data_IF_432849302575
#
_entry.id   IF_432849302575
#
_cell.length_a   1.000
_cell.length_b   1.000
_cell.length_c   1.000
_cell.angle_alpha   90.00
_cell.angle_beta   90.00
_cell.angle_gamma   90.00
#
_symmetry.space_group_name_H-M   'P 1'
#
loop_
_entity.id
_entity.type
_entity.pdbx_description
1 polymer ?
#
# COMPACT_ATOMS: atom_id res chain seq x y z
N UNK A 1 23.43 2.93 6.11
CA UNK A 1 22.75 2.07 5.37
C UNK A 1 22.12 2.73 4.32
N UNK A 2 22.24 1.85 2.99
CA UNK A 2 21.47 2.78 2.11
C UNK A 2 19.75 2.65 2.28
N UNK A 3 19.07 3.63 1.10
CA UNK A 3 17.43 3.61 1.25
C UNK A 3 16.85 2.42 0.72
N UNK A 4 17.79 1.73 0.00
CA UNK A 4 17.33 0.44 -0.44
C UNK A 4 17.24 -0.60 0.17
N UNK A 5 18.50 -1.20 1.61
CA UNK A 5 18.57 -2.12 2.45
C UNK A 5 17.38 -2.20 3.17
N UNK A 6 16.40 -1.35 3.23
CA UNK A 6 15.19 -1.69 3.73
C UNK A 6 14.31 -2.26 3.70
N UNK A 7 13.78 -2.66 2.75
CA UNK A 7 13.08 -3.26 1.66
C UNK A 7 13.26 -4.87 1.70
N UNK A 8 12.02 -5.89 2.01
CA UNK A 8 12.27 -7.29 2.33
C UNK A 8 11.22 -7.46 2.05
N UNK A 9 11.28 -8.94 1.48
CA UNK A 9 9.51 -9.34 0.88
C UNK A 9 9.27 -10.85 1.77
N UNK A 10 7.92 -10.83 2.13
CA UNK A 10 7.52 -11.94 2.92
C UNK A 10 6.81 -12.37 1.95
N UNK A 11 6.64 -13.97 2.11
CA UNK A 11 5.26 -14.39 1.30
C UNK A 11 4.26 -15.21 2.68
N UNK A 12 3.61 -14.08 2.52
CA UNK A 12 2.00 -14.52 3.38
C UNK A 12 1.25 -15.49 2.97
N UNK A 13 0.48 -16.55 3.51
CA UNK A 13 -0.81 -17.73 2.69
C UNK A 13 -1.84 -16.91 3.51
N UNK A 14 -2.87 -16.66 2.67
CA UNK A 14 -4.05 -16.52 3.02
C UNK A 14 -5.11 -16.93 2.81
N UNK A 15 -5.70 -18.57 3.22
CA UNK A 15 -6.37 -19.50 2.60
C UNK A 15 -5.34 -20.62 1.90
N UNK A 16 -5.97 -20.40 0.17
CA UNK A 16 -4.50 -21.11 -0.77
C UNK A 16 -3.73 -20.58 -1.25
N UNK A 17 -4.32 -18.89 -1.22
CA UNK A 17 -3.66 -17.96 -1.94
C UNK A 17 -2.24 -17.76 -1.32
N UNK A 18 -1.31 -17.59 -2.27
CA UNK A 18 0.41 -16.73 -1.86
C UNK A 18 0.05 -15.37 -2.15
N UNK A 19 0.57 -14.62 -1.30
CA UNK A 19 0.70 -13.15 -1.64
C UNK A 19 2.27 -12.76 -1.19
N UNK A 20 3.20 -12.20 -2.22
CA UNK A 20 4.42 -11.45 -1.62
C UNK A 20 3.94 -9.99 -1.20
N UNK A 21 4.24 -9.60 0.01
CA UNK A 21 4.33 -8.80 1.17
C UNK A 21 5.32 -8.04 1.06
N UNK A 22 6.06 -6.79 0.64
CA UNK A 22 6.66 -6.00 0.57
C UNK A 22 6.63 -5.28 2.14
N UNK A 23 7.53 -5.64 2.44
CA UNK A 23 7.62 -5.11 4.39
C UNK A 23 9.17 -3.95 3.54
N UNK A 24 8.75 -2.74 4.45
CA UNK A 24 9.58 -1.86 4.63
C UNK A 24 9.82 -0.99 6.09
N UNK A 25 11.12 -1.34 6.51
CA UNK A 25 11.42 -1.01 8.00
C UNK A 25 11.92 0.48 7.41
N UNK A 26 10.91 1.36 8.39
CA UNK A 26 10.72 2.67 8.97
C UNK A 26 11.49 3.16 9.72
N UNK A 27 12.68 4.36 10.48
CA UNK A 27 12.86 5.08 11.63
C UNK A 27 11.84 5.75 12.37
N UNK A 28 11.35 5.59 13.15
CA UNK A 28 10.04 6.22 14.26
C UNK A 28 10.57 6.88 15.69
N UNK A 29 11.45 7.95 15.21
CA UNK A 29 12.47 8.07 16.24
C UNK A 29 13.26 7.44 16.85
N UNK A 30 13.43 7.06 18.04
CA UNK A 30 14.65 6.09 18.16
C UNK A 30 14.21 4.17 17.93
N UNK A 31 13.09 4.26 17.52
CA UNK A 31 12.71 2.64 17.38
C UNK A 31 12.23 2.15 15.35
N UNK A 32 12.84 1.16 15.04
CA UNK A 32 12.42 1.05 13.55
C UNK A 32 11.30 0.08 13.84
N UNK A 33 10.26 0.49 13.04
CA UNK A 33 9.07 -0.12 12.67
C UNK A 33 8.97 -0.67 11.18
N UNK A 34 8.22 -1.63 11.22
CA UNK A 34 8.26 -2.79 9.93
C UNK A 34 6.44 -2.67 9.24
N UNK A 35 6.37 -1.96 8.33
CA UNK A 35 5.49 -1.27 7.59
C UNK A 35 5.12 -2.38 6.72
N UNK A 36 4.02 -3.06 6.07
CA UNK A 36 3.49 -3.45 4.78
C UNK A 36 3.53 -2.10 3.63
N UNK A 37 4.42 -1.98 2.78
CA UNK A 37 4.04 -0.95 2.40
C UNK A 37 3.77 -1.26 0.95
N UNK A 38 3.00 -1.25 0.31
CA UNK A 38 1.90 -1.54 -1.28
C UNK A 38 1.04 -0.71 -1.68
N UNK A 39 1.06 -0.36 -3.13
CA UNK A 39 0.19 0.60 -4.19
C UNK A 39 -1.26 -0.40 -3.67
N UNK A 40 -1.90 0.42 -3.25
CA UNK A 40 -3.82 -0.03 -3.58
C UNK A 40 -3.98 -0.08 -5.44
N UNK A 41 -3.31 0.53 -6.10
CA UNK A 41 -3.16 0.10 -7.54
C UNK A 41 -2.24 0.71 -8.37
N UNK A 42 -1.06 -0.12 -9.74
CA UNK A 42 -0.34 0.58 -10.36
C UNK A 42 -0.60 0.78 -11.58
N UNK A 43 -1.92 0.96 -11.84
CA UNK A 43 -2.69 1.44 -13.26
C UNK A 43 -2.50 2.81 -12.48
N UNK A 44 -2.04 4.10 -13.60
CA UNK A 44 -2.03 5.13 -13.75
C UNK A 44 -2.43 6.31 -15.15
N UNK A 45 -3.67 6.65 -15.15
CA UNK A 45 -4.23 7.65 -16.45
C UNK A 45 -2.61 8.74 -16.40
N UNK A 46 -2.63 9.52 -15.61
CA UNK A 46 -1.29 10.28 -15.53
C UNK A 46 -0.39 9.73 -16.29
N UNK A 47 0.62 10.87 -17.21
CA UNK A 47 2.07 10.91 -17.86
C UNK A 47 3.24 11.96 -16.97
N UNK A 48 3.17 11.90 -15.59
CA UNK A 48 3.81 12.41 -14.94
C UNK A 48 5.02 12.29 -15.40
N UNK A 49 6.14 13.12 -15.60
CA UNK A 49 7.57 12.90 -16.70
C UNK A 49 8.39 12.18 -14.84
N UNK A 50 8.22 12.48 -14.00
CA UNK A 50 9.06 11.79 -13.26
C UNK A 50 8.53 10.63 -12.77
N UNK A 51 7.33 10.13 -12.88
CA UNK A 51 6.60 9.03 -12.13
C UNK A 51 6.91 7.83 -12.96
N UNK A 52 7.82 7.10 -11.83
CA UNK A 52 8.14 5.35 -12.48
C UNK A 52 6.32 5.02 -12.88
N UNK A 53 5.57 4.92 -12.25
CA UNK A 53 4.46 4.51 -12.38
C UNK A 53 3.35 4.97 -13.61
N UNK A 54 3.61 6.06 -14.90
CA UNK A 54 3.08 6.87 -15.65
C UNK A 54 2.81 5.85 -16.84
N UNK A 55 1.83 6.40 -17.10
CA UNK A 55 0.55 5.44 -18.14
C UNK A 55 1.53 4.93 -19.25
N UNK A 56 2.70 5.75 -20.15
CA UNK A 56 3.24 5.11 -20.95
C UNK A 56 4.42 3.92 -20.60
N UNK A 57 4.65 4.08 -19.41
CA UNK A 57 5.89 3.11 -19.00
C UNK A 57 5.36 1.40 -18.95
N UNK A 58 6.02 0.90 -20.10
CA UNK A 58 5.58 -0.83 -19.91
C UNK A 58 6.01 -1.86 -18.83
N UNK A 59 5.41 -1.46 -17.77
CA UNK A 59 6.24 -2.18 -16.66
C UNK A 59 4.80 -3.03 -15.98
N UNK A 60 5.09 -4.48 -15.36
CA UNK A 60 3.98 -5.44 -14.89
C UNK A 60 2.97 -4.02 -14.14
N UNK A 61 2.05 -4.53 -14.22
CA UNK A 61 1.04 -3.19 -13.36
C UNK A 61 -0.01 -4.23 -12.71
N UNK A 62 0.40 -4.30 -11.06
CA UNK A 62 -1.25 -5.42 -10.52
C UNK A 62 -2.06 -3.91 -9.61
N UNK A 63 -2.97 -4.75 -8.95
CA UNK A 63 -4.03 -4.14 -8.07
C UNK A 63 -4.40 -4.75 -7.03
N UNK A 64 -4.64 -4.43 -6.13
CA UNK A 64 -5.54 -5.08 -5.00
C UNK A 64 -6.80 -4.95 -5.19
N UNK A 65 -7.94 -6.02 -4.62
CA UNK A 65 -9.17 -5.46 -4.59
C UNK A 65 -8.75 -5.76 -2.63
N UNK A 66 -9.86 -4.50 -2.36
CA UNK A 66 -9.72 -3.68 -1.06
C UNK A 66 -10.35 -4.94 0.13
N UNK A 67 -11.09 -5.54 0.36
CA UNK A 67 -10.97 -6.97 1.17
C UNK A 67 -9.93 -7.79 1.04
N UNK A 68 -9.17 -7.87 -0.20
CA UNK A 68 -8.32 -9.10 -0.33
C UNK A 68 -6.75 -8.59 0.53
N UNK A 69 -6.63 -7.24 0.17
CA UNK A 69 -5.21 -6.45 1.10
C UNK A 69 -5.64 -6.19 2.05
N UNK A 70 -7.01 -6.23 2.91
CA UNK A 70 -7.41 -5.86 4.03
C UNK A 70 -6.93 -7.58 4.84
N UNK A 71 -7.42 -8.28 3.91
CA UNK A 71 -6.94 -10.03 5.11
C UNK A 71 -5.90 -10.02 5.04
N UNK A 72 -4.73 -9.57 3.87
CA UNK A 72 -3.45 -9.87 3.65
C UNK A 72 -2.97 -9.24 4.68
N UNK A 73 -3.15 -7.93 4.30
CA UNK A 73 -2.36 -6.79 6.16
C UNK A 73 -2.87 -7.67 7.39
N UNK A 74 -4.37 -8.02 7.67
CA UNK A 74 -4.65 -8.10 8.73
C UNK A 74 -3.87 -9.80 9.48
N UNK A 75 -3.29 -10.55 8.42
CA UNK A 75 -2.71 -12.00 8.71
C UNK A 75 -1.27 -11.50 9.14
N UNK A 76 -0.59 -10.53 8.52
CA UNK A 76 0.84 -10.55 8.68
C UNK A 76 0.74 -9.67 9.43
N UNK A 77 -0.27 -8.86 10.37
CA UNK A 77 -0.29 -8.29 10.99
C UNK A 77 -0.48 -9.17 12.30
N UNK A 78 -1.32 -10.13 12.99
CA UNK A 78 -1.61 -10.87 13.91
C UNK A 78 -0.28 -11.93 14.03
N UNK A 79 0.39 -12.06 12.93
CA UNK A 79 1.59 -13.07 13.08
C UNK A 79 2.60 -12.37 13.07
N UNK A 80 2.22 -10.75 13.30
CA UNK A 80 3.62 -9.75 14.40
C UNK A 80 5.09 -9.53 13.48
N UNK A 81 4.54 -9.88 12.22
CA UNK A 81 5.28 -9.35 10.75
C UNK A 81 5.55 -7.69 10.52
N UNK A 82 4.49 -7.24 10.57
CA UNK A 82 4.37 -5.44 10.35
C UNK A 82 3.58 -4.98 11.81
N UNK A 83 4.21 -3.66 12.08
CA UNK A 83 3.49 -2.90 13.18
C UNK A 83 2.69 -1.86 12.38
N UNK A 84 2.76 -1.79 11.16
CA UNK A 84 1.30 -1.10 10.31
C UNK A 84 1.10 -1.58 8.85
N UNK A 85 0.69 -0.84 8.10
CA UNK A 85 0.50 -0.48 6.69
C UNK A 85 0.62 0.90 5.98
N UNK A 86 1.35 1.09 5.29
CA UNK A 86 1.54 1.71 4.45
C UNK A 86 1.23 1.62 3.12
N UNK A 87 -0.25 2.55 2.86
CA UNK A 87 -1.05 2.04 1.86
C UNK A 87 -1.04 3.86 0.56
N UNK A 88 -0.72 3.72 -0.15
CA UNK A 88 -0.64 4.64 -1.32
C UNK A 88 -1.29 3.62 -2.86
N UNK A 89 -1.86 4.87 -3.75
CA UNK A 89 -1.93 4.32 -4.79
C UNK A 89 -1.82 5.19 -6.19
N UNK A 90 -1.84 4.53 -7.49
CA UNK A 90 -1.68 5.27 -8.92
C UNK A 90 -3.05 5.55 -8.79
N UNK A 91 -3.59 6.81 -9.57
CA UNK A 91 -4.85 6.97 -9.77
C UNK A 91 -5.23 6.54 -11.53
N UNK A 92 -5.98 5.40 -11.15
CA UNK A 92 -6.26 3.76 -11.98
C UNK A 92 -7.38 4.86 -12.81
N UNK A 93 -8.63 5.47 -12.72
CA UNK A 93 -9.78 6.06 -13.04
C UNK A 93 -9.18 7.78 -13.03
N UNK A 94 -9.96 7.57 -11.89
CA UNK A 94 -10.19 8.94 -11.25
C UNK A 94 -9.82 9.23 -9.56
N UNK A 95 -9.48 10.38 -9.05
CA UNK A 95 -9.04 10.30 -7.94
C UNK A 95 -10.05 9.82 -7.36
N UNK A 96 -10.68 10.07 -7.13
CA UNK A 96 -12.21 10.39 -5.61
C UNK A 96 -12.57 8.59 -5.79
N UNK A 97 -12.54 7.36 -7.15
CA UNK A 97 -12.78 6.44 -7.11
C UNK A 97 -11.55 5.84 -6.36
N UNK A 98 -10.27 6.14 -6.66
CA UNK A 98 -8.86 6.06 -6.49
C UNK A 98 -8.78 5.80 -4.65
N UNK A 99 -9.16 6.96 -4.08
CA UNK A 99 -8.90 7.03 -2.57
C UNK A 99 -10.20 6.60 -2.19
N UNK A 100 -11.19 6.25 -2.58
CA UNK A 100 -12.60 5.56 -2.49
C UNK A 100 -12.18 3.97 -1.87
N UNK A 101 -11.88 3.34 -3.07
CA UNK A 101 -10.77 2.11 -2.79
C UNK A 101 -10.06 1.65 -1.55
N UNK A 102 -9.49 2.92 -1.89
CA UNK A 102 -8.26 2.75 -0.54
C UNK A 102 -8.64 2.86 0.62
N UNK A 103 -10.10 4.01 1.22
CA UNK A 103 -10.46 3.67 2.53
C UNK A 103 -11.28 3.10 2.51
N UNK A 104 -12.11 2.25 1.32
CA UNK A 104 -12.88 0.71 1.60
C UNK A 104 -11.85 -0.54 2.45
N UNK A 105 -10.85 0.05 2.06
CA UNK A 105 -9.75 -0.99 2.01
C UNK A 105 -9.38 -0.85 3.74
N UNK A 106 -8.96 0.03 4.32
CA UNK A 106 -8.68 0.69 5.46
C UNK A 106 -9.90 0.12 6.54
N UNK A 107 -11.35 0.47 5.88
CA UNK A 107 -12.68 0.59 6.69
C UNK A 107 -12.74 -0.99 6.76
N UNK A 108 -12.43 -1.66 5.78
CA UNK A 108 -12.65 -3.22 6.04
C UNK A 108 -11.45 -3.71 7.37
N UNK A 109 -9.98 -3.18 6.97
CA UNK A 109 -8.95 -3.51 7.74
C UNK A 109 -9.21 -3.64 9.38
N UNK A 110 -9.98 -2.46 9.16
CA UNK A 110 -9.91 -1.68 11.03
C UNK A 110 -11.53 -2.37 11.78
N UNK A 111 -12.48 -2.71 10.73
CA UNK A 111 -13.42 -3.42 10.72
C UNK A 111 -12.97 -5.33 11.46
N UNK A 112 -12.30 -5.63 11.06
CA UNK A 112 -11.34 -6.95 11.55
C UNK A 112 -10.63 -6.67 12.35
N UNK A 113 -10.35 -5.47 13.52
CA UNK A 113 -9.57 -5.25 14.49
C UNK A 113 -8.29 -5.16 14.68
N UNK A 114 -8.04 -4.58 13.50
CA UNK A 114 -6.70 -3.74 13.17
C UNK A 114 -5.95 -2.50 13.82
N UNK A 115 -5.58 -2.52 15.35
CA UNK A 115 -4.57 -1.30 15.66
C UNK A 115 -3.77 -0.95 15.59
N UNK A 116 -3.09 -1.48 14.32
CA UNK A 116 -1.79 -1.36 13.84
C UNK A 116 -1.76 0.30 13.16
N UNK A 117 -0.48 1.05 12.81
CA UNK A 117 -0.03 2.65 12.12
C UNK A 117 -0.77 2.28 10.79
N UNK A 118 -2.01 2.73 10.38
CA UNK A 118 -2.20 3.11 9.36
C UNK A 118 -2.03 4.08 8.44
N UNK A 119 -1.20 4.39 7.43
CA UNK A 119 -1.09 5.53 6.73
C UNK A 119 -1.83 5.47 5.03
N UNK A 120 -2.22 6.34 4.93
CA UNK A 120 -2.97 6.84 3.35
C UNK A 120 -2.61 8.15 2.95
N UNK A 121 -1.91 7.59 1.94
CA UNK A 121 -1.27 8.39 1.19
C UNK A 121 -2.85 9.13 0.31
N UNK A 122 -3.77 10.24 0.55
CA UNK A 122 -5.25 10.82 0.10
C UNK A 122 -4.96 11.76 -1.06
N UNK A 123 -4.94 11.71 -2.44
CA UNK A 123 -4.83 12.90 -3.27
C UNK A 123 -5.57 13.89 -2.51
N UNK A 124 -5.38 14.64 -3.19
CA UNK A 124 -6.01 16.25 -2.56
C UNK A 124 -6.23 17.04 -3.79
N UNK A 125 -7.16 16.84 -5.05
CA UNK A 125 -6.89 17.41 -6.11
C UNK A 125 -6.81 19.28 -6.22
N UNK A 126 -7.08 19.86 -4.81
CA UNK A 126 -6.95 21.29 -4.66
C UNK A 126 -5.86 21.55 -4.33
N UNK A 127 -4.62 20.95 -4.13
CA UNK A 127 -3.07 21.17 -3.72
C UNK A 127 -2.14 20.21 -4.44
N UNK A 128 -2.38 19.77 -5.82
CA UNK A 128 -2.18 18.68 -6.81
C UNK A 128 -2.13 19.52 -7.97
N UNK A 129 -2.90 20.24 -8.41
CA UNK A 129 -3.43 21.49 -9.43
C UNK A 129 -2.08 22.76 -9.70
N UNK A 130 -1.27 22.84 -8.81
CA UNK A 130 0.06 24.15 -8.87
C UNK A 130 1.15 23.62 -9.10
#
# INVERSE_FOLDING_TARGET
>A
MSKADRLRFLTAKVGHDRYTVPIYEAAAGNRCVTLFRTLMSSFCENNCRFCSFRRDRGQRRERWEPHELARVAMQVWREGQISGLFLSSCVERDPDTTVGREIEAVDALRGMGFTGYDFLKAYNPLTDAT
#
